data_IF_219249647094
#
_entry.id   IF_219249647094
#
_cell.length_a   1.000
_cell.length_b   1.000
_cell.length_c   1.000
_cell.angle_alpha   90.00
_cell.angle_beta   90.00
_cell.angle_gamma   90.00
#
_symmetry.space_group_name_H-M   'P 1'
#
loop_
_entity.id
_entity.type
_entity.pdbx_description
1 polymer ?
#
# COMPACT_ATOMS: atom_id res chain seq x y z
N UNK A 1 -7.79 -24.25 7.34
CA UNK A 1 -7.91 -22.94 7.64
C UNK A 1 -6.89 -21.99 7.33
N UNK A 2 -7.69 -20.77 6.86
CA UNK A 2 -6.91 -19.69 5.66
C UNK A 2 -5.95 -19.26 6.89
N UNK A 3 -4.79 -19.10 6.75
CA UNK A 3 -3.75 -18.08 7.83
C UNK A 3 -4.54 -16.65 7.58
N UNK A 4 -4.29 -16.11 9.05
CA UNK A 4 -4.24 -14.45 8.65
C UNK A 4 -3.84 -13.34 8.66
N UNK A 5 -3.34 -13.36 7.32
CA UNK A 5 -2.15 -12.37 7.16
C UNK A 5 -2.05 -10.84 8.04
N UNK A 6 -3.68 -9.99 8.48
CA UNK A 6 -3.78 -8.96 9.41
C UNK A 6 -5.05 -9.38 10.19
N UNK A 7 -4.62 -8.77 11.26
CA UNK A 7 -6.19 -8.67 12.39
C UNK A 7 -6.23 -7.37 12.96
N UNK A 8 -7.15 -6.92 12.26
CA UNK A 8 -7.86 -5.53 13.38
C UNK A 8 -8.59 -5.83 14.41
N UNK A 9 -8.35 -5.56 15.82
CA UNK A 9 -9.52 -5.87 16.13
C UNK A 9 -10.09 -4.73 17.61
N UNK A 10 -11.09 -4.63 17.44
CA UNK A 10 -11.87 -3.58 18.15
C UNK A 10 -10.88 -2.04 18.19
N UNK A 11 -10.28 -1.80 16.99
CA UNK A 11 -9.14 -0.20 16.94
C UNK A 11 -10.21 0.74 17.14
N UNK A 12 -9.58 1.72 17.94
CA UNK A 12 -9.87 3.05 17.95
C UNK A 12 -8.98 4.23 17.62
N UNK A 13 -9.16 5.31 17.42
CA UNK A 13 -7.79 6.47 17.55
C UNK A 13 -8.29 7.59 17.97
N UNK A 14 -8.41 8.52 18.57
CA UNK A 14 -8.27 9.39 19.34
C UNK A 14 -7.40 10.23 18.68
N UNK A 15 -7.46 11.87 18.12
CA UNK A 15 -6.47 12.82 18.07
C UNK A 15 -7.28 13.88 19.00
N UNK A 16 -6.85 14.05 20.11
CA UNK A 16 -7.47 14.58 21.20
C UNK A 16 -8.68 14.95 21.38
N UNK A 17 -9.85 15.70 20.88
CA UNK A 17 -11.23 15.63 21.09
C UNK A 17 -12.19 14.42 19.52
N UNK A 18 -11.00 14.56 18.52
CA UNK A 18 -11.32 14.23 17.52
C UNK A 18 -11.60 12.38 17.60
N UNK A 19 -12.78 11.83 16.95
CA UNK A 19 -12.54 10.62 17.44
C UNK A 19 -12.36 9.80 15.69
N UNK A 20 -11.06 10.24 15.09
CA UNK A 20 -11.12 9.41 14.22
C UNK A 20 -11.42 8.33 13.20
N UNK A 21 -11.67 7.34 14.81
CA UNK A 21 -11.92 6.12 14.38
C UNK A 21 -12.52 4.94 15.72
N UNK A 22 -13.34 4.48 15.11
CA UNK A 22 -13.86 4.16 16.36
C UNK A 22 -14.58 2.36 16.15
N UNK A 23 -13.86 1.59 17.08
CA UNK A 23 -14.19 -0.03 17.29
C UNK A 23 -14.23 -0.77 15.97
N UNK A 24 -13.24 -0.68 15.40
CA UNK A 24 -13.05 -0.98 13.68
C UNK A 24 -12.33 -2.23 14.08
N UNK A 25 -13.09 -3.33 13.29
CA UNK A 25 -12.56 -4.57 13.35
C UNK A 25 -12.65 -4.97 11.82
N UNK A 26 -11.25 -5.47 11.62
CA UNK A 26 -11.24 -5.86 9.66
C UNK A 26 -10.42 -7.20 10.17
N UNK A 27 -10.05 -8.09 9.13
CA UNK A 27 -9.55 -9.64 9.63
C UNK A 27 -9.12 -9.42 7.46
N UNK A 28 -7.80 -9.83 7.37
CA UNK A 28 -7.42 -10.37 5.67
C UNK A 28 -6.80 -11.96 5.54
N UNK A 29 -7.14 -12.29 5.59
CA UNK A 29 -6.74 -13.92 4.87
C UNK A 29 -5.42 -13.17 3.96
N UNK A 30 -4.53 -14.46 4.30
CA UNK A 30 -3.05 -14.57 3.79
C UNK A 30 -3.97 -14.69 2.10
N UNK A 31 -2.55 -14.01 1.59
CA UNK A 31 -2.52 -13.86 0.04
C UNK A 31 -4.04 -13.00 -0.86
N UNK A 32 -4.98 -13.01 0.16
CA UNK A 32 -6.44 -11.82 -0.18
C UNK A 32 -6.12 -10.56 -0.32
N UNK A 33 -6.44 -10.04 -1.65
CA UNK A 33 -7.06 -8.68 -1.79
C UNK A 33 -8.08 -7.90 -1.86
N UNK A 34 -7.90 -7.04 -0.69
CA UNK A 34 -8.67 -5.93 -0.10
C UNK A 34 -8.63 -4.64 -0.66
N UNK A 35 -9.75 -4.07 -0.52
CA UNK A 35 -10.10 -2.67 -0.67
C UNK A 35 -10.59 -1.96 0.12
N UNK A 36 -10.61 -0.71 0.61
CA UNK A 36 -11.11 0.10 1.41
C UNK A 36 -11.22 1.32 0.97
N UNK A 37 -12.95 1.59 0.63
CA UNK A 37 -13.16 2.80 0.12
C UNK A 37 -14.08 3.87 1.02
N UNK A 38 -14.00 4.94 0.87
CA UNK A 38 -15.00 5.74 1.59
C UNK A 38 -14.97 7.31 1.22
N UNK A 39 -15.90 8.30 1.97
CA UNK A 39 -15.42 9.62 1.23
C UNK A 39 -14.22 10.29 2.20
N UNK A 40 -14.16 11.71 1.66
CA UNK A 40 -13.32 12.24 2.54
C UNK A 40 -13.12 12.37 4.07
N UNK A 41 -12.27 12.11 4.86
CA UNK A 41 -12.69 12.21 6.38
C UNK A 41 -12.86 10.77 7.09
N UNK A 42 -13.25 9.67 5.81
CA UNK A 42 -13.71 8.43 6.69
C UNK A 42 -13.01 7.47 7.43
N UNK A 43 -12.00 7.85 7.69
CA UNK A 43 -10.49 7.52 8.36
C UNK A 43 -10.17 6.54 7.94
N UNK A 44 -10.15 6.46 6.47
CA UNK A 44 -9.21 5.30 5.56
C UNK A 44 -7.69 5.43 5.82
N UNK A 45 -7.28 6.71 5.86
CA UNK A 45 -5.51 6.89 6.04
C UNK A 45 -5.46 6.57 7.51
N UNK A 46 -6.00 7.12 8.12
CA UNK A 46 -5.72 6.96 9.47
C UNK A 46 -6.08 5.39 10.07
N UNK A 47 -6.58 4.39 9.30
CA UNK A 47 -6.52 3.08 9.30
C UNK A 47 -5.31 2.45 8.98
N UNK A 48 -4.96 3.00 7.96
CA UNK A 48 -3.97 2.90 7.21
C UNK A 48 -2.50 3.13 7.97
N UNK A 49 -2.13 4.09 8.49
CA UNK A 49 -1.37 4.60 9.21
C UNK A 49 -1.21 4.09 10.91
N UNK A 50 -2.28 3.71 11.12
CA UNK A 50 -2.40 2.97 12.44
C UNK A 50 -1.56 1.26 11.72
N UNK A 51 -2.27 0.84 10.92
CA UNK A 51 -2.16 -0.66 10.84
C UNK A 51 -0.13 -0.70 10.13
N UNK A 52 0.52 0.30 9.36
CA UNK A 52 1.55 0.76 9.36
C UNK A 52 2.42 0.88 10.74
N UNK A 53 1.81 1.61 11.79
CA UNK A 53 2.70 2.07 13.15
C UNK A 53 2.93 3.11 12.80
N UNK A 54 2.35 3.93 11.99
CA UNK A 54 3.04 5.22 11.99
C UNK A 54 2.17 6.08 13.54
N UNK A 55 1.27 5.76 13.99
CA UNK A 55 0.27 6.59 14.98
C UNK A 55 0.20 4.98 15.84
N UNK A 56 -0.08 5.31 17.30
CA UNK A 56 -0.19 4.38 17.98
C UNK A 56 -1.66 4.61 18.44
N UNK A 57 -2.14 3.48 18.46
CA UNK A 57 -3.62 3.33 18.39
C UNK A 57 -4.42 3.89 20.32
N UNK A 58 -5.40 4.32 20.19
CA UNK A 58 -5.59 4.69 21.59
C UNK A 58 -6.46 3.18 22.19
N UNK A 59 -7.14 2.66 21.39
CA UNK A 59 -7.58 1.31 22.02
C UNK A 59 -7.57 0.29 20.82
N UNK A 60 -7.84 -1.16 21.21
CA UNK A 60 -7.83 -2.51 20.44
C UNK A 60 -6.45 -2.94 20.00
N UNK A 61 -6.02 -3.51 19.23
CA UNK A 61 -5.18 -4.71 18.99
C UNK A 61 -5.14 -4.60 17.44
N UNK A 62 -3.67 -4.76 17.04
CA UNK A 62 -3.49 -4.98 15.77
C UNK A 62 -1.73 -6.44 15.44
N UNK A 63 -2.58 -7.25 15.05
CA UNK A 63 -2.10 -8.69 14.90
C UNK A 63 -1.47 -8.50 13.05
N UNK A 64 -0.08 -9.29 12.84
CA UNK A 64 0.35 -9.73 11.42
C UNK A 64 1.09 -10.74 11.73
N UNK A 65 0.30 -12.19 10.84
CA UNK A 65 0.55 -13.10 10.64
C UNK A 65 1.09 -13.56 12.07
N UNK A 66 -0.03 -13.52 12.88
CA UNK A 66 -0.43 -14.07 14.18
C UNK A 66 0.49 -13.60 15.02
N UNK A 67 1.33 -12.15 14.86
CA UNK A 67 1.78 -11.85 15.84
C UNK A 67 1.63 -10.45 16.00
N UNK A 68 1.03 -10.10 17.33
CA UNK A 68 0.60 -8.50 18.47
C UNK A 68 1.94 -7.89 17.34
N UNK A 69 1.63 -6.40 16.84
CA UNK A 69 2.25 -5.48 16.25
C UNK A 69 1.72 -4.05 17.19
N UNK A 70 0.99 -4.21 17.69
CA UNK A 70 0.14 -3.50 18.23
C UNK A 70 1.67 -1.95 19.26
N UNK A 71 1.87 -2.01 19.42
CA UNK A 71 3.08 -1.28 19.90
C UNK A 71 4.27 -1.27 19.01
N UNK A 72 4.39 -1.63 18.04
CA UNK A 72 6.01 -1.86 17.46
C UNK A 72 6.18 -1.09 16.07
N UNK A 73 7.03 -0.16 16.10
CA UNK A 73 7.14 1.09 15.42
C UNK A 73 7.38 0.80 13.94
N UNK A 74 6.88 1.24 12.88
CA UNK A 74 6.83 0.92 11.12
C UNK A 74 8.16 -0.01 10.92
N UNK A 75 8.92 0.23 11.59
CA UNK A 75 10.57 -0.21 10.89
C UNK A 75 10.62 -1.85 11.39
N UNK A 76 9.95 -2.24 12.31
CA UNK A 76 9.54 -3.41 13.09
C UNK A 76 9.05 -4.43 12.39
N UNK A 77 7.33 -3.51 11.83
CA UNK A 77 6.63 -3.81 11.00
C UNK A 77 6.96 -4.14 10.00
N UNK A 78 7.89 -3.80 9.14
CA UNK A 78 8.19 -3.87 7.77
C UNK A 78 9.31 -4.94 8.19
N UNK A 79 9.99 -4.99 8.86
CA UNK A 79 10.65 -6.46 9.04
C UNK A 79 9.96 -7.76 9.32
N UNK A 80 8.54 -7.78 9.39
CA UNK A 80 7.73 -8.80 9.58
C UNK A 80 7.02 -8.94 8.31
N UNK A 81 7.28 -8.26 7.06
CA UNK A 81 6.68 -8.52 5.91
C UNK A 81 5.90 -7.56 5.56
N UNK A 82 5.61 -6.42 6.37
CA UNK A 82 4.60 -5.25 5.68
C UNK A 82 5.59 -4.44 4.70
N UNK A 83 4.97 -4.09 3.81
CA UNK A 83 5.37 -2.95 2.87
C UNK A 83 4.36 -1.83 2.58
N UNK A 84 5.23 -0.77 2.74
CA UNK A 84 3.63 0.35 2.01
C UNK A 84 4.36 1.79 1.47
N UNK A 85 3.44 2.09 0.49
CA UNK A 85 3.73 3.35 -0.33
C UNK A 85 3.55 4.38 0.57
N UNK A 86 4.09 5.49 0.20
CA UNK A 86 3.95 6.88 1.04
C UNK A 86 3.23 7.56 0.10
N UNK A 87 1.80 8.44 0.80
CA UNK A 87 1.64 9.42 0.02
C UNK A 87 2.38 11.12 -0.61
N UNK A 88 3.54 11.15 0.28
CA UNK A 88 4.56 11.48 -0.13
C UNK A 88 5.54 11.05 -0.81
N UNK A 89 6.18 10.97 -2.05
CA UNK A 89 7.53 10.46 -2.75
C UNK A 89 8.64 10.43 -1.86
N UNK A 90 9.22 9.47 -1.08
CA UNK A 90 10.27 8.90 -0.87
C UNK A 90 11.45 8.71 -1.59
N UNK A 91 11.77 9.23 -2.96
CA UNK A 91 12.62 9.03 -3.97
C UNK A 91 13.72 9.72 -3.81
N UNK A 92 14.91 9.48 -3.87
CA UNK A 92 15.75 9.86 -3.99
C UNK A 92 16.34 10.35 -5.67
N UNK A 93 16.06 11.59 -5.27
CA UNK A 93 15.47 12.46 -6.84
C UNK A 93 16.84 12.39 -7.52
N UNK A 94 18.33 12.71 -7.07
CA UNK A 94 19.42 12.46 -7.28
C UNK A 94 20.08 11.30 -8.36
N UNK A 95 18.82 10.29 -7.35
CA UNK A 95 19.51 9.04 -8.36
C UNK A 95 18.99 8.73 -9.64
N UNK A 96 19.14 7.35 -10.33
CA UNK A 96 18.23 6.60 -11.55
C UNK A 96 16.95 6.24 -10.51
N UNK A 97 16.28 5.77 -11.59
CA UNK A 97 15.07 5.02 -11.44
C UNK A 97 15.80 3.73 -10.95
N UNK A 98 16.76 2.65 -11.94
CA UNK A 98 17.19 1.92 -11.28
C UNK A 98 18.10 1.81 -9.92
N UNK A 99 18.43 2.85 -9.75
CA UNK A 99 19.75 2.92 -8.23
C UNK A 99 18.34 2.86 -6.95
N UNK A 100 17.26 3.66 -7.44
CA UNK A 100 16.67 3.67 -6.62
C UNK A 100 16.08 2.48 -6.17
N UNK A 101 15.62 1.59 -7.20
CA UNK A 101 15.17 0.13 -6.99
C UNK A 101 16.24 -0.60 -6.32
N UNK A 102 17.43 -0.80 -6.90
CA UNK A 102 18.57 -1.07 -6.38
C UNK A 102 18.82 -0.84 -4.89
N UNK A 103 19.03 0.41 -4.27
CA UNK A 103 18.68 0.50 -2.84
C UNK A 103 17.88 0.06 -1.91
N UNK A 104 16.46 -0.41 -2.39
CA UNK A 104 15.31 -0.79 -2.00
C UNK A 104 15.72 -2.17 -1.84
N UNK A 105 16.36 -3.22 -2.63
CA UNK A 105 16.74 -4.22 -2.54
C UNK A 105 17.52 -4.94 -1.69
N UNK A 106 18.29 -3.62 -1.18
CA UNK A 106 19.84 -3.84 -0.47
C UNK A 106 18.56 -3.54 0.73
N UNK A 107 17.90 -2.80 1.46
CA UNK A 107 17.23 -2.91 2.22
C UNK A 107 16.50 -4.15 2.72
N UNK A 108 16.26 -4.74 2.32
CA UNK A 108 15.58 -6.23 2.63
C UNK A 108 16.76 -7.17 2.67
N UNK A 109 18.21 -7.03 2.38
CA UNK A 109 19.21 -8.21 2.17
C UNK A 109 19.72 -7.62 3.65
N UNK A 110 19.84 -6.71 3.84
CA UNK A 110 21.21 -6.23 5.03
C UNK A 110 20.61 -6.22 6.12
N UNK A 111 19.65 -7.31 6.41
CA UNK A 111 19.38 -7.34 8.03
C UNK A 111 20.29 -7.80 9.25
N UNK A 112 20.94 -6.81 9.61
CA UNK A 112 22.03 -6.85 10.27
C UNK A 112 23.26 -6.48 9.75
N UNK A 113 23.71 -6.45 8.89
CA UNK A 113 25.24 -5.68 8.08
C UNK A 113 25.30 -4.31 8.30
N UNK A 114 26.55 -3.80 8.60
CA UNK A 114 27.18 -2.22 7.98
C UNK A 114 26.53 -1.74 7.22
N UNK A 115 26.31 -0.52 7.23
CA UNK A 115 25.99 0.27 6.11
C UNK A 115 27.10 0.86 5.43
N UNK A 116 28.21 -0.32 5.04
CA UNK A 116 29.72 -0.10 4.10
C UNK A 116 28.75 -1.39 2.89
N UNK A 117 27.59 -0.54 2.55
CA UNK A 117 27.29 -1.40 1.27
C UNK A 117 28.28 -0.58 -0.02
N UNK A 118 29.27 -1.70 -0.23
CA UNK A 118 30.14 -0.68 -1.67
C UNK A 118 29.41 -0.22 -2.59
N UNK A 119 29.53 0.61 -3.04
CA UNK A 119 29.20 1.15 -3.92
C UNK A 119 29.33 -0.07 -5.44
N UNK A 120 28.49 -0.39 -6.40
CA UNK A 120 28.68 -1.92 -7.49
C UNK A 120 29.93 -1.84 -7.84
N UNK A 121 30.88 -2.32 -7.43
CA UNK A 121 32.21 -3.00 -8.04
C UNK A 121 31.16 -3.69 -9.21
N UNK A 122 31.71 -4.29 -10.67
CA UNK A 122 30.88 -4.87 -11.25
C UNK A 122 31.07 -6.41 -11.53
N UNK A 123 32.02 -6.70 -10.56
CA UNK A 123 32.64 -7.78 -10.09
C UNK A 123 32.18 -8.74 -9.62
N UNK A 124 31.11 -8.81 -8.60
CA UNK A 124 30.33 -9.69 -7.43
C UNK A 124 29.03 -9.82 -7.78
N UNK A 125 28.95 -11.81 -8.13
CA UNK A 125 27.80 -12.76 -8.37
C UNK A 125 26.88 -11.56 -8.20
N UNK A 126 26.91 -11.77 -7.02
CA UNK A 126 25.36 -10.83 -5.92
C UNK A 126 25.24 -9.62 -6.44
N UNK A 127 25.97 -8.65 -6.83
CA UNK A 127 25.66 -7.76 -7.80
C UNK A 127 24.89 -7.86 -9.05
N UNK A 128 25.59 -8.54 -9.87
CA UNK A 128 25.03 -8.91 -10.94
C UNK A 128 23.47 -9.42 -11.17
N UNK A 129 22.58 -10.63 -10.32
CA UNK A 129 22.07 -10.70 -9.56
C UNK A 129 21.25 -9.73 -9.06
N UNK A 130 21.65 -8.78 -8.37
CA UNK A 130 20.22 -7.76 -7.89
C UNK A 130 20.16 -6.95 -8.96
N UNK A 131 21.04 -6.16 -9.87
CA UNK A 131 20.96 -5.74 -11.19
C UNK A 131 19.73 -6.41 -11.89
N UNK A 132 19.83 -7.33 -12.50
CA UNK A 132 19.01 -8.43 -13.31
C UNK A 132 17.55 -8.57 -12.25
N UNK A 133 17.42 -8.28 -11.11
CA UNK A 133 16.36 -8.22 -10.15
C UNK A 133 15.72 -7.12 -10.29
N UNK A 134 16.24 -5.45 -10.59
CA UNK A 134 16.10 -4.19 -11.02
C UNK A 134 15.21 -4.29 -11.57
N UNK A 135 16.39 -5.12 -13.03
CA UNK A 135 15.31 -4.64 -14.70
C UNK A 135 13.96 -5.62 -14.85
N UNK A 136 14.23 -6.40 -13.89
CA UNK A 136 12.71 -7.18 -13.96
C UNK A 136 11.74 -6.49 -12.84
N UNK A 137 12.00 -5.98 -11.71
CA UNK A 137 10.95 -5.06 -11.02
C UNK A 137 10.40 -3.91 -12.14
N UNK A 138 11.43 -3.11 -12.45
CA UNK A 138 11.08 -1.71 -13.23
C UNK A 138 10.39 -2.10 -14.88
N UNK A 139 10.93 -3.24 -15.26
CA UNK A 139 9.73 -3.75 -16.26
C UNK A 139 8.08 -4.31 -16.04
N UNK A 140 8.07 -4.80 -14.82
CA UNK A 140 7.12 -5.32 -13.78
C UNK A 140 5.87 -4.00 -13.92
N UNK A 141 6.70 -2.61 -13.79
CA UNK A 141 6.29 -1.58 -13.22
C UNK A 141 5.74 -0.64 -14.35
N UNK A 142 6.41 -0.72 -15.79
CA UNK A 142 6.40 -0.44 -16.62
C UNK A 142 7.30 1.22 -16.77
N UNK A 143 8.30 0.54 -16.46
CA UNK A 143 10.09 1.21 -16.77
C UNK A 143 10.96 0.95 -16.97
N UNK A 144 10.88 -0.33 -17.44
CA UNK A 144 12.16 -0.71 -18.16
C UNK A 144 12.78 0.04 -19.01
N UNK A 145 12.04 0.80 -19.98
CA UNK A 145 12.86 1.83 -21.02
C UNK A 145 13.33 3.10 -19.90
N UNK A 146 13.32 3.06 -18.43
CA UNK A 146 13.30 4.40 -17.31
C UNK A 146 14.58 4.58 -16.85
N UNK A 147 15.06 3.06 -16.43
CA UNK A 147 16.39 2.83 -15.60
C UNK A 147 17.13 3.54 -15.59
N UNK A 148 17.59 4.30 -16.32
CA UNK A 148 18.77 4.86 -16.59
C UNK A 148 18.37 6.41 -15.98
N UNK A 149 17.02 6.81 -15.87
CA UNK A 149 16.50 8.40 -16.00
C UNK A 149 16.62 8.84 -14.40
N UNK A 150 16.99 9.86 -14.57
CA UNK A 150 17.19 10.57 -13.10
C UNK A 150 15.55 10.56 -12.61
N UNK A 151 15.23 10.11 -11.26
CA UNK A 151 13.83 10.51 -11.01
C UNK A 151 13.77 11.61 -10.82
N UNK A 152 14.09 12.82 -10.87
CA UNK A 152 13.52 14.00 -10.58
C UNK A 152 13.37 14.84 -12.46
N UNK A 153 13.34 14.26 -13.63
CA UNK A 153 13.27 13.87 -14.28
C UNK A 153 11.66 13.01 -14.78
N UNK A 154 11.50 12.26 -14.15
CA UNK A 154 10.46 11.74 -14.14
C UNK A 154 8.97 12.46 -13.91
N UNK A 155 8.34 11.96 -14.75
CA UNK A 155 6.49 12.27 -14.35
C UNK A 155 5.97 11.92 -13.11
N UNK A 156 5.21 12.19 -12.26
CA UNK A 156 4.16 11.90 -11.58
C UNK A 156 4.04 10.39 -11.50
N UNK A 157 3.50 10.07 -12.11
CA UNK A 157 3.03 8.81 -12.86
C UNK A 157 4.45 7.62 -12.71
N UNK A 158 5.33 7.99 -13.56
CA UNK A 158 6.24 7.04 -13.56
C UNK A 158 7.18 7.16 -11.69
N UNK A 159 6.89 8.48 -11.26
CA UNK A 159 7.34 8.52 -9.66
C UNK A 159 6.73 7.07 -9.17
N UNK A 160 5.37 7.03 -8.91
CA UNK A 160 4.55 6.60 -8.80
C UNK A 160 4.44 4.54 -8.93
N UNK A 161 4.90 4.69 -10.47
CA UNK A 161 5.53 3.23 -11.11
C UNK A 161 6.59 2.81 -9.59
N UNK A 162 7.63 3.89 -9.94
CA UNK A 162 8.78 3.60 -9.45
C UNK A 162 8.70 3.33 -7.69
N UNK A 163 7.95 4.11 -6.91
CA UNK A 163 7.77 3.39 -5.56
C UNK A 163 6.89 2.10 -5.08
N UNK A 164 6.45 1.89 -6.19
CA UNK A 164 5.49 0.57 -6.21
C UNK A 164 6.46 -0.46 -6.35
N UNK A 165 7.41 -0.16 -7.60
CA UNK A 165 8.60 -1.16 -7.52
C UNK A 165 9.69 -0.94 -6.65
N UNK A 166 9.74 -0.08 -5.93
CA UNK A 166 10.64 -0.30 -4.11
C UNK A 166 10.20 -1.29 -3.36
N UNK A 167 8.52 -0.37 -3.37
CA UNK A 167 7.70 -1.39 -2.19
C UNK A 167 8.16 -2.97 -2.92
N UNK A 168 7.81 -3.54 -3.76
CA UNK A 168 7.74 -4.80 -3.96
C UNK A 168 9.53 -5.35 -4.30
N UNK A 169 10.55 -4.64 -3.91
CA UNK A 169 11.77 -5.49 -4.18
C UNK A 169 11.94 -5.56 -2.63
N UNK A 170 10.66 -4.80 -1.50
CA UNK A 170 11.18 -5.85 -0.12
C UNK A 170 10.66 -7.32 0.13
N UNK A 171 10.42 -7.96 -0.92
CA UNK A 171 9.18 -8.57 -1.04
C UNK A 171 8.34 -8.77 0.09
N UNK A 172 7.23 -8.41 -0.01
CA UNK A 172 6.49 -8.12 1.05
C UNK A 172 5.45 -9.48 1.32
N UNK A 173 5.06 -10.00 2.35
CA UNK A 173 4.04 -10.30 2.53
C UNK A 173 2.61 -9.65 2.44
N UNK A 174 2.37 -8.42 3.21
CA UNK A 174 1.82 -7.79 2.70
C UNK A 174 1.90 -6.46 2.24
N UNK A 175 1.28 -5.95 1.15
CA UNK A 175 1.66 -4.56 0.56
C UNK A 175 0.66 -3.67 0.80
N UNK A 176 0.87 -2.47 1.07
CA UNK A 176 -0.13 -1.29 1.77
C UNK A 176 -0.30 -0.47 0.91
N UNK A 177 -0.94 -0.12 -0.37
CA UNK A 177 -1.20 1.15 -1.37
C UNK A 177 -2.32 1.93 -0.75
N UNK A 178 -1.68 3.64 -0.55
CA UNK A 178 -2.60 4.61 -0.62
C UNK A 178 -2.68 5.26 -1.60
N UNK A 179 -3.94 5.29 -2.30
CA UNK A 179 -4.15 6.05 -3.51
C UNK A 179 -2.88 5.79 -4.62
N UNK A 180 -2.77 4.60 -5.01
CA UNK A 180 -1.63 4.57 -5.73
C UNK A 180 -2.04 5.24 -7.12
N UNK A 181 -3.16 5.10 -7.81
CA UNK A 181 -3.77 6.02 -8.96
C UNK A 181 -3.82 7.39 -8.96
N UNK A 182 -3.49 7.84 -8.31
CA UNK A 182 -3.12 9.48 -7.99
C UNK A 182 -2.52 10.05 -9.02
N UNK A 183 -3.07 10.69 -9.83
CA UNK A 183 -2.22 11.45 -10.96
C UNK A 183 -2.07 10.50 -11.86
N UNK A 184 -2.72 9.37 -11.83
CA UNK A 184 -2.41 8.75 -13.43
C UNK A 184 -3.61 8.90 -14.35
N UNK A 185 -2.68 8.89 -15.45
CA UNK A 185 -3.44 9.19 -16.91
C UNK A 185 -4.50 7.55 -17.21
N UNK A 186 -5.60 7.49 -17.49
CA UNK A 186 -6.75 6.52 -18.09
C UNK A 186 -5.65 5.41 -18.36
N UNK A 187 -4.46 5.30 -18.95
CA UNK A 187 -3.78 4.35 -19.47
C UNK A 187 -2.89 3.39 -18.53
N UNK A 188 -2.80 4.28 -17.70
CA UNK A 188 -1.54 4.42 -16.77
C UNK A 188 -2.22 3.26 -15.45
N UNK A 189 -4.02 3.95 -15.29
CA UNK A 189 -4.50 3.36 -14.11
C UNK A 189 -4.76 1.50 -14.81
N UNK A 190 -5.18 1.61 -16.26
CA UNK A 190 -5.49 0.15 -16.80
C UNK A 190 -3.58 -0.75 -16.28
N UNK A 191 -2.95 -0.44 -16.52
CA UNK A 191 -1.87 -1.14 -16.18
C UNK A 191 -1.32 -1.16 -14.94
N UNK A 192 -1.79 -0.37 -13.92
CA UNK A 192 -2.06 -0.62 -12.28
C UNK A 192 -2.37 -1.78 -12.06
N UNK A 193 -4.58 -1.57 -12.46
CA UNK A 193 -4.68 -2.58 -12.18
C UNK A 193 -4.63 -4.04 -12.81
N UNK A 194 -3.92 -4.28 -13.86
CA UNK A 194 -3.59 -5.34 -14.23
C UNK A 194 -2.23 -5.67 -13.67
N UNK A 195 -1.29 -4.74 -12.80
CA UNK A 195 -0.16 -5.09 -12.51
C UNK A 195 -0.41 -5.54 -10.99
N UNK A 196 -1.58 -5.18 -10.20
CA UNK A 196 -2.22 -5.46 -8.86
C UNK A 196 -2.83 -6.70 -8.73
N UNK A 197 -3.49 -6.73 -10.38
CA UNK A 197 -4.50 -8.34 -10.32
C UNK A 197 -3.11 -9.60 -10.92
N UNK A 198 -1.99 -9.39 -11.26
CA UNK A 198 -1.38 -9.87 -11.52
C UNK A 198 0.30 -10.26 -10.57
N UNK A 199 -0.42 -9.87 -9.57
CA UNK A 199 0.75 -9.81 -8.17
C UNK A 199 0.60 -11.08 -7.45
N UNK A 200 2.24 -11.74 -7.05
CA UNK A 200 1.64 -13.76 -6.60
C UNK A 200 0.32 -13.60 -6.02
N UNK A 201 0.36 -14.60 -5.37
CA UNK A 201 -1.10 -14.97 -4.56
C UNK A 201 -0.42 -15.02 -3.32
N UNK A 202 1.00 -15.05 -3.35
CA UNK A 202 1.62 -15.05 -1.48
C UNK A 202 1.40 -13.79 -1.19
N UNK A 203 1.56 -12.15 -2.01
CA UNK A 203 1.22 -11.00 -1.95
C UNK A 203 0.04 -10.62 -1.14
N UNK A 204 -0.22 -10.99 -0.45
CA UNK A 204 -1.55 -9.92 0.40
C UNK A 204 -1.74 -8.41 -0.01
N UNK A 205 -3.16 -7.95 -0.46
CA UNK A 205 -3.08 -7.02 -0.96
C UNK A 205 -4.07 -5.80 0.01
N UNK A 206 -3.79 -4.64 0.82
CA UNK A 206 -4.22 -3.91 1.22
C UNK A 206 -4.72 -2.69 0.61
N UNK A 207 -5.51 -2.03 -0.09
CA UNK A 207 -5.81 -1.39 -0.94
C UNK A 207 -6.64 0.13 -0.59
N UNK A 208 -6.40 1.31 -0.55
CA UNK A 208 -6.90 2.01 -0.12
C UNK A 208 -7.06 3.56 -1.80
N UNK A 209 -8.01 3.47 -1.73
CA UNK A 209 -8.60 4.13 -3.18
C UNK A 209 -10.38 4.90 -2.85
N UNK A 210 -9.97 6.08 -3.54
CA UNK A 210 -11.49 7.09 -3.78
C UNK A 210 -11.62 6.86 -4.81
N UNK A 211 -11.12 6.30 -5.69
CA UNK A 211 -12.02 5.47 -7.14
C UNK A 211 -12.24 3.94 -6.96
N UNK A 212 -13.60 4.46 -7.15
CA UNK A 212 -14.40 2.94 -6.90
C UNK A 212 -13.91 1.99 -8.44
N UNK A 213 -14.17 2.36 -9.20
CA UNK A 213 -13.63 1.44 -10.47
C UNK A 213 -12.02 0.58 -9.95
N UNK A 214 -11.11 1.39 -9.98
CA UNK A 214 -10.29 0.84 -9.30
C UNK A 214 -10.34 0.00 -8.32
N UNK A 215 -10.65 0.09 -7.14
CA UNK A 215 -11.08 -0.19 -5.98
C UNK A 215 -11.63 -1.98 -6.46
N UNK A 216 -13.34 -2.15 -7.04
CA UNK A 216 -13.15 -2.97 -7.25
C UNK A 216 -13.46 -4.35 -8.28
N UNK A 217 -12.23 -2.89 -9.18
CA UNK A 217 -11.21 -4.03 -10.31
C UNK A 217 -10.58 -5.07 -9.80
N UNK A 218 -9.67 -4.54 -8.67
CA UNK A 218 -8.43 -5.15 -8.29
C UNK A 218 -8.51 -5.96 -6.74
N UNK A 219 -9.76 -5.84 -5.53
CA UNK A 219 -10.16 -6.23 -5.08
C UNK A 219 -11.00 -7.73 -4.67
N UNK A 220 -10.91 -8.73 -4.11
CA UNK A 220 -11.62 -9.80 -4.04
C UNK A 220 -12.97 -9.60 -2.98
N UNK A 221 -12.48 -8.43 -2.26
CA UNK A 221 -13.26 -8.24 -1.27
C UNK A 221 -13.23 -6.56 -0.77
N UNK A 222 -13.89 -5.71 -0.47
CA UNK A 222 -14.51 -4.56 -0.58
C UNK A 222 -15.04 -3.85 1.00
N UNK A 223 -13.82 -2.83 1.80
CA UNK A 223 -14.87 -2.56 3.06
C UNK A 223 -14.91 -1.18 2.74
N UNK A 224 -16.07 -0.71 3.02
CA UNK A 224 -16.94 0.77 3.01
C UNK A 224 -16.62 1.59 4.75
N UNK A 225 -15.65 2.48 4.84
CA UNK A 225 -15.59 3.20 5.50
C UNK A 225 -16.32 4.89 5.49
N UNK A 226 -16.85 5.66 6.61
CA UNK A 226 -18.28 6.27 7.11
C UNK A 226 -17.70 6.68 8.20
N UNK A 227 -17.29 7.76 8.45
CA UNK A 227 -16.99 8.62 10.10
C UNK A 227 -16.24 7.59 11.10
N UNK A 228 -15.00 7.05 10.48
CA UNK A 228 -14.55 6.63 11.02
C UNK A 228 -14.62 5.09 11.74
N UNK A 229 -15.39 4.23 10.97
CA UNK A 229 -16.60 3.26 11.29
C UNK A 229 -16.28 2.22 10.02
N UNK A 230 -16.32 1.29 10.22
CA UNK A 230 -16.68 0.11 8.96
C UNK A 230 -18.38 -0.25 9.43
N UNK A 231 -18.67 0.70 7.72
CA UNK A 231 -20.12 0.10 7.89
C UNK A 231 -21.11 -0.69 6.67
N UNK A 232 -19.86 -1.40 6.19
CA UNK A 232 -19.89 -2.17 4.75
C UNK A 232 -19.24 -3.23 4.69
N UNK A 233 -19.39 -4.26 4.27
CA UNK A 233 -17.74 -5.29 3.90
C UNK A 233 -18.74 -6.23 3.25
N UNK A 234 -17.96 -6.45 1.74
CA UNK A 234 -18.37 -7.56 0.25
C UNK A 234 -17.93 -7.99 -0.47
N UNK A 235 -18.18 -8.86 -1.57
CA UNK A 235 -18.15 -8.27 -2.63
C UNK A 235 -17.85 -7.33 -3.30
N UNK A 236 -16.98 -7.41 -4.44
CA UNK A 236 -16.95 -5.91 -5.44
C UNK A 236 -18.73 -5.82 -6.17
N UNK A 237 -19.02 -6.88 -6.43
CA UNK A 237 -20.84 -6.96 -6.63
C UNK A 237 -21.67 -6.63 -5.87
N UNK A 238 -21.37 -7.21 -4.91
CA UNK A 238 -22.08 -6.16 -3.62
C UNK A 238 -21.97 -5.04 -3.61
N UNK A 239 -21.19 -4.45 -3.10
CA UNK A 239 -20.44 -2.97 -3.07
C UNK A 239 -21.09 -2.25 -3.66
N UNK A 240 -21.17 -2.61 -5.00
CA UNK A 240 -22.16 -1.93 -6.11
C UNK A 240 -23.35 -2.00 -6.51
N UNK A 241 -23.98 -2.98 -5.86
CA UNK A 241 -25.34 -3.17 -5.86
C UNK A 241 -25.74 -2.34 -4.38
N UNK A 242 -24.89 -1.73 -3.48
CA UNK A 242 -25.39 -1.23 -2.53
C UNK A 242 -25.88 0.37 -2.58
N UNK A 243 -27.31 0.38 -2.24
CA UNK A 243 -28.14 1.62 -2.18
C UNK A 243 -27.04 2.46 -1.22
N UNK A 244 -26.93 2.09 0.00
CA UNK A 244 -25.91 2.57 1.24
C UNK A 244 -24.69 3.37 0.63
N UNK A 245 -24.44 2.68 0.08
CA UNK A 245 -22.89 2.81 -0.43
C UNK A 245 -23.25 4.23 -1.50
N UNK A 246 -24.41 4.01 -2.33
CA UNK A 246 -24.93 5.41 -3.39
C UNK A 246 -24.80 6.55 -2.71
N UNK A 247 -25.86 6.43 -1.95
CA UNK A 247 -26.36 7.62 -0.43
C UNK A 247 -24.77 8.03 0.16
N UNK A 248 -23.49 7.38 0.42
CA UNK A 248 -22.74 7.97 1.02
C UNK A 248 -21.87 8.54 -0.12
N UNK A 249 -21.42 7.88 -1.29
CA UNK A 249 -21.10 9.05 -2.42
C UNK A 249 -21.53 10.00 -2.85
N UNK A 250 -23.35 9.69 -3.12
CA UNK A 250 -23.96 11.23 -3.69
C UNK A 250 -24.34 12.10 -2.89
N UNK A 251 -24.82 11.91 -1.77
CA UNK A 251 -25.42 12.43 -0.68
C UNK A 251 -24.00 13.43 0.07
N UNK A 252 -23.04 13.40 -0.30
CA UNK A 252 -22.09 14.15 0.15
C UNK A 252 -21.47 15.44 -0.63
N UNK A 253 -22.14 15.44 -1.91
CA UNK A 253 -22.20 16.64 -2.93
C UNK A 253 -23.59 17.69 -2.38
N UNK A 254 -24.64 17.75 -1.58
CA UNK A 254 -25.77 18.19 -1.48
C UNK A 254 -25.10 18.95 -0.49
N UNK A 255 -24.44 18.56 0.86
CA UNK A 255 -24.41 19.66 1.79
C UNK A 255 -23.02 20.81 1.74
N UNK A 256 -22.39 20.71 0.48
CA UNK A 256 -21.69 21.60 0.63
C UNK A 256 -21.51 22.29 -0.13
N UNK A 257 -22.83 23.15 -0.82
CA UNK A 257 -23.36 24.17 -1.29
C UNK A 257 -24.46 24.89 -0.68
N UNK A 258 -24.07 25.53 0.46
CA UNK A 258 -25.08 25.99 1.26
C UNK A 258 -23.93 27.66 1.83
#
# INVERSE_FOLDING_TARGET
>A
MTDVALRVADVSKHFGGLKAMRNVDLEIADGERISVIGTNGAGKSTLFNLIAGVFPVTSGRIELFGHDVTGLSTAKRAKRGLARTFQTSRLFEQLTAAENVFVALGGSEFRGASLRVAWPSSKNVNTVNRWSRVERLLDRVGLGDKGSAIVADLSHGEQRQLELAMALALQPKLLMLDEPAAGFSPAERIHLVRLLRELPEEITLLLIEHDMDIALAVANRVVVMHDGEKILEGSPADIRASERVREIYLGGSLDDVA
#
